data_IF_990085729573
#
_entry.id   IF_990085729573
#
_cell.length_a   1.000
_cell.length_b   1.000
_cell.length_c   1.000
_cell.angle_alpha   90.00
_cell.angle_beta   90.00
_cell.angle_gamma   90.00
#
_symmetry.space_group_name_H-M   'P 1'
#
loop_
_entity.id
_entity.type
_entity.pdbx_description
1 polymer ?
#
# COMPACT_ATOMS: atom_id res chain seq x y z
N UNK A 1 -27.76 -38.12 2.52
CA UNK A 1 -26.38 -37.67 3.05
C UNK A 1 -25.37 -37.20 2.28
N UNK A 2 -25.15 -36.33 3.13
CA UNK A 2 -23.93 -34.97 3.07
C UNK A 2 -23.20 -35.10 1.64
N UNK A 3 -23.34 -34.28 0.76
CA UNK A 3 -22.21 -33.53 0.55
C UNK A 3 -20.42 -33.75 0.41
N UNK A 4 -19.60 -33.60 -0.43
CA UNK A 4 -18.29 -32.51 0.14
C UNK A 4 -18.11 -32.51 -1.62
N UNK A 5 -17.85 -31.62 -2.05
CA UNK A 5 -17.53 -30.70 -3.20
C UNK A 5 -16.56 -29.41 -2.53
N UNK A 6 -15.42 -29.76 -1.85
CA UNK A 6 -15.05 -28.33 -1.66
C UNK A 6 -14.34 -27.70 -2.59
N UNK A 7 -14.65 -26.46 -3.03
CA UNK A 7 -14.04 -25.20 -4.20
C UNK A 7 -13.32 -24.89 -3.52
N UNK A 8 -11.48 -25.14 -3.93
CA UNK A 8 -10.46 -24.28 -3.55
C UNK A 8 -10.45 -23.33 -4.20
N UNK A 9 -11.29 -21.58 -3.71
CA UNK A 9 -10.90 -20.59 -4.33
C UNK A 9 -9.70 -20.23 -3.65
N UNK A 10 -8.44 -19.64 -5.40
CA UNK A 10 -7.48 -18.90 -5.32
C UNK A 10 -7.39 -17.35 -4.83
N UNK A 11 -7.03 -17.28 -3.74
CA UNK A 11 -6.54 -15.80 -3.55
C UNK A 11 -5.07 -15.18 -4.18
N UNK A 12 -5.16 -13.87 -5.38
CA UNK A 12 -4.34 -13.12 -5.93
C UNK A 12 -2.76 -12.83 -4.77
N UNK A 13 -2.00 -13.29 -5.74
CA UNK A 13 -0.57 -12.64 -5.44
C UNK A 13 0.09 -12.48 -6.70
N UNK A 14 -0.13 -11.53 -7.15
CA UNK A 14 0.32 -10.94 -8.37
C UNK A 14 1.82 -11.05 -8.70
N UNK A 15 3.21 -10.55 -8.16
CA UNK A 15 4.61 -10.68 -8.20
C UNK A 15 5.06 -12.05 -8.09
N UNK A 16 4.42 -13.24 -7.10
CA UNK A 16 4.74 -14.27 -7.17
C UNK A 16 4.30 -15.46 -7.93
N UNK A 17 2.84 -14.81 -8.25
CA UNK A 17 1.90 -15.23 -9.04
C UNK A 17 2.90 -15.76 -10.63
N UNK A 18 3.44 -14.44 -11.08
CA UNK A 18 4.57 -14.53 -12.31
C UNK A 18 5.39 -15.20 -12.15
N UNK A 19 6.14 -15.11 -11.34
CA UNK A 19 7.60 -15.84 -10.78
C UNK A 19 6.97 -17.60 -10.98
N UNK A 20 5.66 -18.36 -9.97
CA UNK A 20 5.26 -19.31 -10.23
C UNK A 20 4.82 -19.63 -11.45
N UNK A 21 4.12 -19.18 -11.86
CA UNK A 21 3.06 -19.44 -13.29
C UNK A 21 4.72 -19.54 -13.99
N UNK A 22 5.68 -18.17 -14.06
CA UNK A 22 6.74 -19.12 -15.17
C UNK A 22 7.77 -20.10 -14.71
N UNK A 23 7.44 -20.97 -13.46
CA UNK A 23 7.08 -22.20 -13.20
C UNK A 23 6.74 -23.28 -13.44
N UNK A 24 5.44 -22.72 -13.75
CA UNK A 24 4.10 -23.80 -13.71
C UNK A 24 3.80 -23.84 -14.58
N UNK A 25 4.25 -22.75 -15.66
CA UNK A 25 3.57 -22.61 -17.48
C UNK A 25 4.55 -23.45 -18.85
N UNK A 26 5.95 -23.95 -17.75
CA UNK A 26 6.60 -24.31 -19.06
C UNK A 26 5.87 -25.70 -19.41
N UNK A 27 5.01 -26.05 -20.09
CA UNK A 27 4.35 -26.82 -21.17
C UNK A 27 5.18 -26.24 -22.20
N UNK A 28 6.13 -26.95 -22.53
CA UNK A 28 7.18 -27.29 -24.17
C UNK A 28 8.47 -25.84 -23.69
N UNK A 29 8.96 -25.60 -22.54
CA UNK A 29 10.68 -25.00 -22.81
C UNK A 29 11.48 -26.85 -22.38
N UNK A 30 12.41 -27.18 -23.06
CA UNK A 30 13.39 -28.69 -22.92
C UNK A 30 14.21 -28.21 -22.29
N UNK A 31 14.42 -26.47 -21.25
CA UNK A 31 15.61 -26.66 -20.40
C UNK A 31 15.78 -26.13 -19.53
N UNK A 32 14.39 -26.85 -18.46
CA UNK A 32 13.97 -26.72 -17.53
C UNK A 32 13.58 -28.10 -16.83
N UNK A 33 14.40 -28.89 -16.30
CA UNK A 33 14.00 -30.14 -15.50
C UNK A 33 12.90 -30.00 -14.57
N UNK A 34 11.85 -31.13 -14.45
CA UNK A 34 10.59 -31.11 -13.84
C UNK A 34 11.07 -31.29 -12.57
N UNK A 35 11.52 -30.40 -11.31
CA UNK A 35 12.52 -30.82 -10.15
C UNK A 35 10.95 -31.69 -9.62
N UNK A 36 10.66 -32.70 -9.14
CA UNK A 36 9.91 -33.57 -8.59
C UNK A 36 9.89 -32.95 -7.07
N UNK A 37 8.93 -33.21 -6.13
CA UNK A 37 8.95 -32.73 -4.67
C UNK A 37 10.21 -33.42 -4.01
N UNK A 38 9.99 -34.82 -4.18
CA UNK A 38 11.59 -35.84 -4.34
C UNK A 38 12.73 -34.94 -4.48
N UNK A 39 13.04 -34.64 -5.25
CA UNK A 39 14.12 -33.86 -5.40
C UNK A 39 14.60 -32.51 -5.21
N UNK A 40 13.13 -31.72 -4.59
CA UNK A 40 13.47 -30.36 -4.00
C UNK A 40 13.30 -31.19 -2.40
N UNK A 41 12.62 -32.64 -2.19
CA UNK A 41 12.96 -32.43 -0.82
C UNK A 41 14.50 -33.22 -0.53
N UNK A 42 15.15 -33.67 -1.73
CA UNK A 42 16.91 -33.83 -1.67
C UNK A 42 17.73 -32.24 -0.98
N UNK A 43 17.31 -31.67 -1.80
CA UNK A 43 18.16 -29.98 -1.47
C UNK A 43 17.84 -29.77 0.30
N UNK A 44 18.89 -29.89 0.56
CA UNK A 44 19.31 -29.61 1.87
C UNK A 44 19.93 -27.95 1.64
N UNK A 45 18.67 -27.34 1.74
CA UNK A 45 18.60 -26.03 1.94
C UNK A 45 19.51 -25.10 3.23
N UNK A 46 20.03 -26.06 3.82
CA UNK A 46 20.55 -25.33 4.74
C UNK A 46 21.73 -24.20 4.60
N UNK A 47 22.10 -24.23 3.28
CA UNK A 47 22.83 -23.21 3.12
C UNK A 47 22.76 -21.89 2.34
N UNK A 48 20.96 -21.80 2.68
CA UNK A 48 20.01 -21.24 1.34
C UNK A 48 20.09 -21.44 0.17
N UNK A 49 19.23 -20.26 -0.48
CA UNK A 49 18.34 -20.27 -1.88
C UNK A 49 18.67 -18.58 -2.73
N UNK A 50 19.24 -18.92 -3.69
CA UNK A 50 19.63 -17.68 -4.54
C UNK A 50 18.74 -18.07 -5.69
N UNK A 51 17.80 -17.17 -6.32
CA UNK A 51 17.13 -17.25 -7.53
C UNK A 51 18.07 -16.09 -8.24
N UNK A 52 18.18 -16.18 -9.29
CA UNK A 52 18.39 -14.50 -10.44
C UNK A 52 17.41 -15.06 -11.70
N UNK A 53 16.72 -14.13 -12.04
CA UNK A 53 15.80 -14.21 -13.36
C UNK A 53 15.77 -13.04 -14.43
N UNK A 54 16.40 -13.35 -15.06
CA UNK A 54 16.06 -11.99 -16.58
C UNK A 54 14.70 -12.16 -17.38
N UNK A 55 14.11 -11.02 -17.51
CA UNK A 55 13.75 -11.08 -18.69
C UNK A 55 13.37 -9.98 -19.39
N UNK A 56 13.24 -10.21 -20.95
CA UNK A 56 13.09 -8.55 -21.94
C UNK A 56 12.10 -8.17 -21.74
N UNK A 57 11.07 -8.61 -21.84
CA UNK A 57 9.67 -8.26 -21.39
C UNK A 57 8.64 -9.42 -21.13
N UNK A 58 7.14 -8.78 -20.83
CA UNK A 58 6.47 -9.99 -20.37
C UNK A 58 4.74 -9.00 -20.80
N UNK A 59 3.77 -10.18 -21.27
CA UNK A 59 2.40 -10.34 -21.34
C UNK A 59 1.82 -10.71 -20.80
N UNK A 60 0.72 -9.71 -19.97
CA UNK A 60 -0.30 -10.89 -19.51
C UNK A 60 -1.89 -10.29 -20.33
N UNK A 61 -2.80 -10.55 -20.79
CA UNK A 61 -3.82 -10.65 -21.52
C UNK A 61 -4.56 -10.27 -20.75
N UNK A 62 -4.95 -10.98 -19.05
CA UNK A 62 -5.94 -10.14 -18.73
C UNK A 62 -5.41 -10.00 -17.16
N UNK A 63 -5.28 -9.19 -16.11
CA UNK A 63 -5.22 -9.13 -15.00
C UNK A 63 -5.98 -8.94 -13.86
N UNK A 64 -6.95 -9.67 -13.05
CA UNK A 64 -8.24 -8.92 -12.53
C UNK A 64 -8.14 -9.13 -11.08
N UNK A 65 -8.91 -8.43 -10.22
CA UNK A 65 -9.13 -8.59 -8.90
C UNK A 65 -10.88 -8.58 -8.81
N UNK A 66 -10.87 -9.69 -7.92
CA UNK A 66 -12.68 -9.40 -7.97
C UNK A 66 -13.27 -9.61 -5.95
N UNK A 67 -14.08 -9.32 -6.02
CA UNK A 67 -15.01 -8.53 -4.64
C UNK A 67 -16.07 -9.31 -5.04
N UNK A 68 -16.75 -9.39 -3.59
CA UNK A 68 -18.39 -9.37 -3.71
C UNK A 68 -18.93 -8.06 -3.19
N UNK A 69 -19.92 -7.77 -4.17
CA UNK A 69 -20.71 -6.23 -3.94
C UNK A 69 -22.10 -6.83 -3.58
N UNK A 70 -22.99 -5.79 -2.41
CA UNK A 70 -24.16 -6.14 -2.05
C UNK A 70 -24.83 -5.21 -2.98
N UNK A 71 -26.39 -5.77 -3.08
CA UNK A 71 -27.19 -5.17 -4.40
C UNK A 71 -28.38 -4.71 -3.19
N UNK A 72 -29.19 -3.96 -3.88
CA UNK A 72 -30.71 -3.30 -3.67
C UNK A 72 -31.81 -4.47 -2.70
N UNK A 73 -31.17 -5.59 -3.64
CA UNK A 73 -32.41 -6.57 -3.16
C UNK A 73 -32.06 -7.79 -2.52
N UNK A 74 -30.84 -7.26 -1.41
CA UNK A 74 -30.30 -7.55 -0.43
C UNK A 74 -29.96 -9.01 -0.82
N UNK A 75 -29.36 -9.36 -1.94
CA UNK A 75 -28.43 -10.34 -2.44
C UNK A 75 -27.10 -9.41 -2.72
N UNK A 76 -25.69 -10.52 -2.70
CA UNK A 76 -24.50 -10.11 -3.48
C UNK A 76 -24.37 -10.39 -5.07
N UNK A 77 -23.66 -9.93 -5.26
CA UNK A 77 -22.90 -10.05 -6.68
C UNK A 77 -21.24 -9.93 -6.69
N UNK A 78 -20.38 -10.87 -7.10
CA UNK A 78 -19.41 -10.42 -7.80
C UNK A 78 -19.02 -9.77 -8.79
N UNK A 79 -18.09 -8.92 -8.84
CA UNK A 79 -17.53 -7.56 -9.49
C UNK A 79 -16.41 -8.40 -9.27
N UNK A 80 -15.86 -7.67 -10.82
CA UNK A 80 -14.35 -7.71 -10.93
C UNK A 80 -13.49 -6.55 -11.97
N UNK A 81 -12.25 -6.05 -11.08
CA UNK A 81 -11.51 -4.62 -11.59
C UNK A 81 -10.75 -5.61 -12.37
N UNK A 82 -11.03 -5.44 -14.01
CA UNK A 82 -10.01 -6.15 -14.69
C UNK A 82 -8.74 -4.99 -15.40
N UNK A 83 -7.81 -5.51 -15.45
CA UNK A 83 -6.62 -5.00 -16.46
C UNK A 83 -6.45 -5.82 -17.54
N UNK A 84 -7.04 -5.30 -18.99
CA UNK A 84 -7.11 -5.40 -19.91
C UNK A 84 -5.64 -5.16 -20.88
N UNK A 85 -4.80 -6.27 -21.37
CA UNK A 85 -3.63 -5.54 -22.57
C UNK A 85 -2.27 -5.51 -21.14
N UNK A 86 -2.22 -6.37 -20.35
CA UNK A 86 -1.13 -6.05 -19.35
C UNK A 86 0.20 -6.15 -20.26
N UNK A 87 1.42 -5.56 -19.93
CA UNK A 87 2.66 -5.70 -20.63
C UNK A 87 3.46 -5.23 -19.67
N UNK A 88 4.70 -5.96 -19.46
CA UNK A 88 6.08 -5.63 -18.48
C UNK A 88 6.64 -5.13 -19.88
N UNK A 89 7.46 -3.70 -19.54
CA UNK A 89 8.57 -3.33 -20.89
C UNK A 89 9.82 -2.50 -19.94
N UNK A 90 10.91 -3.23 -20.37
CA UNK A 90 12.15 -1.77 -19.64
C UNK A 90 11.94 -0.61 -19.96
N UNK A 91 12.48 0.11 -18.92
CA UNK A 91 12.41 1.74 -19.12
C UNK A 91 13.65 2.53 -19.48
N UNK A 92 14.49 1.43 -19.69
CA UNK A 92 16.16 1.93 -20.10
C UNK A 92 16.32 2.62 -19.36
N UNK A 93 15.88 2.51 -17.67
CA UNK A 93 16.81 3.03 -16.72
C UNK A 93 17.94 2.68 -16.22
N UNK A 94 18.74 3.44 -16.40
CA UNK A 94 20.16 3.26 -15.94
C UNK A 94 20.99 2.78 -14.31
N UNK A 95 19.91 3.18 -13.77
CA UNK A 95 19.91 3.32 -12.15
C UNK A 95 19.07 1.76 -11.46
N UNK A 96 19.38 0.77 -12.46
CA UNK A 96 19.58 -0.44 -11.56
C UNK A 96 20.53 -0.31 -10.20
N UNK A 97 20.32 -1.12 -9.27
CA UNK A 97 21.10 -1.11 -8.28
C UNK A 97 22.44 -2.54 -8.15
N UNK A 98 22.02 -2.87 -9.67
CA UNK A 98 22.72 -4.44 -10.08
C UNK A 98 23.71 -3.64 -11.57
N UNK A 99 25.14 -3.50 -11.23
CA UNK A 99 25.46 -3.34 -12.32
C UNK A 99 25.56 -4.56 -13.27
N UNK A 100 24.98 -5.25 -13.09
CA UNK A 100 24.93 -6.72 -14.76
C UNK A 100 23.62 -7.05 -14.81
N UNK A 101 22.84 -6.42 -14.45
CA UNK A 101 21.06 -6.42 -14.95
C UNK A 101 20.74 -4.65 -16.27
N UNK A 102 21.83 -4.19 -16.30
CA UNK A 102 21.57 -3.05 -17.09
C UNK A 102 20.62 -2.98 -18.21
N UNK A 103 19.28 -2.72 -18.63
CA UNK A 103 18.57 -2.30 -19.48
C UNK A 103 17.31 -3.85 -19.68
N UNK A 104 17.37 -4.60 -18.86
CA UNK A 104 16.04 -6.10 -18.72
C UNK A 104 15.86 -5.68 -17.37
N UNK A 105 14.55 -6.64 -17.75
CA UNK A 105 13.62 -6.79 -16.22
C UNK A 105 14.27 -7.71 -15.63
N UNK A 106 14.61 -7.79 -14.36
CA UNK A 106 14.81 -8.50 -13.34
C UNK A 106 14.36 -8.58 -12.09
N UNK A 107 14.37 -9.94 -11.20
CA UNK A 107 14.29 -10.61 -9.88
C UNK A 107 15.06 -11.13 -9.29
N UNK A 108 15.82 -10.75 -8.80
CA UNK A 108 16.83 -11.25 -7.60
C UNK A 108 16.22 -11.58 -5.95
N UNK A 109 16.02 -13.10 -5.58
CA UNK A 109 16.30 -13.51 -4.87
C UNK A 109 17.12 -14.15 -4.11
N UNK A 110 17.18 -13.74 -2.47
CA UNK A 110 17.98 -14.16 -1.69
C UNK A 110 17.12 -15.02 -0.10
N UNK A 111 17.66 -16.04 0.04
CA UNK A 111 16.99 -17.00 1.28
C UNK A 111 17.87 -17.23 2.17
N UNK A 112 18.49 -16.57 3.15
CA UNK A 112 19.19 -17.35 3.99
C UNK A 112 18.21 -18.07 5.68
N UNK A 113 18.83 -19.23 5.81
CA UNK A 113 18.20 -20.16 6.61
C UNK A 113 19.34 -20.42 7.94
N UNK A 114 19.06 -19.91 9.01
CA UNK A 114 20.25 -19.66 10.38
C UNK A 114 19.07 -20.66 11.38
N UNK A 115 19.96 -21.27 11.92
CA UNK A 115 19.64 -21.80 13.28
C UNK A 115 20.76 -21.49 14.46
N UNK A 116 20.16 -21.05 16.12
CA UNK A 116 20.92 -20.99 17.04
C UNK A 116 20.33 -21.27 18.29
N UNK A 117 20.56 -22.95 18.78
CA UNK A 117 20.13 -23.34 19.62
C UNK A 117 18.41 -23.93 18.92
N UNK A 118 17.76 -23.59 19.89
CA UNK A 118 16.29 -24.11 19.73
C UNK A 118 15.82 -23.18 18.48
N UNK A 119 16.20 -21.83 18.07
CA UNK A 119 15.84 -20.70 16.95
C UNK A 119 15.85 -20.70 15.91
N UNK A 120 15.14 -21.10 14.80
CA UNK A 120 15.17 -20.75 13.65
C UNK A 120 14.94 -19.36 12.97
N UNK A 121 16.16 -18.80 12.19
CA UNK A 121 15.97 -17.67 11.87
C UNK A 121 15.89 -17.40 10.30
N UNK A 122 15.47 -16.62 9.55
CA UNK A 122 15.31 -16.45 8.07
C UNK A 122 15.65 -15.04 7.80
N UNK A 123 16.85 -14.94 6.96
CA UNK A 123 16.74 -13.39 6.17
C UNK A 123 16.39 -13.57 4.57
N UNK A 124 15.17 -12.73 4.43
CA UNK A 124 15.08 -12.80 3.19
C UNK A 124 15.30 -11.89 2.27
N UNK A 125 15.91 -11.42 1.49
CA UNK A 125 16.39 -10.42 0.35
C UNK A 125 15.87 -9.90 -1.00
N UNK A 126 15.10 -9.12 -1.21
CA UNK A 126 14.89 -9.48 -2.84
C UNK A 126 14.66 -8.12 -3.36
N UNK A 127 15.51 -8.37 -4.46
CA UNK A 127 15.52 -6.96 -5.23
C UNK A 127 14.56 -7.36 -6.88
N UNK A 128 13.64 -6.39 -7.17
CA UNK A 128 13.58 -6.77 -8.17
C UNK A 128 13.32 -5.12 -9.59
N UNK A 129 13.23 -5.22 -10.42
CA UNK A 129 12.78 -4.19 -11.57
C UNK A 129 12.14 -4.35 -12.91
N UNK A 130 10.46 -4.03 -12.49
CA UNK A 130 10.17 -4.08 -13.55
C UNK A 130 9.68 -3.04 -14.50
N UNK A 131 10.46 -2.35 -14.93
CA UNK A 131 9.94 -1.26 -16.04
C UNK A 131 9.43 -0.25 -15.98
N UNK A 132 8.44 -0.57 -16.95
CA UNK A 132 7.01 -0.21 -16.87
C UNK A 132 5.89 -1.82 -17.52
N UNK A 133 5.21 -1.45 -15.98
CA UNK A 133 3.72 -2.10 -16.05
C UNK A 133 2.62 -1.33 -16.30
N UNK A 134 2.31 -1.73 -17.57
CA UNK A 134 0.98 -1.04 -18.43
C UNK A 134 -0.16 -1.83 -18.51
N UNK A 135 -1.16 -1.42 -18.33
CA UNK A 135 -2.26 -2.17 -18.56
C UNK A 135 -2.82 -0.98 -20.02
N UNK A 136 -3.34 -1.52 -20.84
CA UNK A 136 -4.25 -1.16 -21.86
C UNK A 136 -5.89 -0.36 -21.61
N UNK A 137 -6.38 -0.81 -20.59
CA UNK A 137 -7.54 -1.21 -20.19
C UNK A 137 -7.84 -1.01 -18.87
N UNK A 138 -8.06 -0.39 -17.76
CA UNK A 138 -9.11 -0.72 -16.60
C UNK A 138 -10.32 -0.67 -16.48
N UNK A 139 -11.17 -1.55 -16.14
CA UNK A 139 -12.86 -1.96 -16.30
C UNK A 139 -13.06 -2.63 -15.26
N UNK A 140 -14.61 -2.21 -14.87
CA UNK A 140 -15.05 -2.85 -13.52
C UNK A 140 -16.30 -4.12 -15.04
N UNK A 141 -16.31 -4.86 -14.57
CA UNK A 141 -16.93 -6.12 -15.21
C UNK A 141 -17.77 -7.14 -13.54
N UNK A 142 -18.89 -7.84 -14.54
CA UNK A 142 -19.25 -9.03 -14.09
C UNK A 142 -18.21 -10.29 -13.50
N UNK A 143 -18.57 -11.07 -12.66
CA UNK A 143 -17.90 -12.27 -12.52
C UNK A 143 -16.71 -12.78 -13.60
N UNK A 144 -17.57 -12.74 -15.02
CA UNK A 144 -16.84 -13.33 -15.86
C UNK A 144 -15.61 -12.57 -16.45
N UNK A 145 -15.88 -11.44 -16.36
CA UNK A 145 -15.11 -10.47 -17.14
C UNK A 145 -15.99 -10.20 -18.80
N UNK A 146 -17.22 -10.74 -18.76
CA UNK A 146 -18.31 -10.52 -19.88
C UNK A 146 -18.77 -9.04 -20.30
N UNK A 147 -19.53 -8.88 -19.00
CA UNK A 147 -20.20 -7.57 -19.06
C UNK A 147 -19.77 -6.66 -18.39
N UNK A 148 -19.08 -5.40 -19.19
CA UNK A 148 -18.32 -4.21 -18.27
C UNK A 148 -18.99 -2.90 -18.72
N UNK A 149 -18.55 -2.24 -17.83
CA UNK A 149 -18.67 -1.17 -17.75
C UNK A 149 -17.58 -0.27 -18.77
N UNK A 150 -18.14 1.29 -18.85
CA UNK A 150 -16.45 2.17 -19.73
C UNK A 150 -15.53 1.97 -19.01
N UNK A 151 -14.03 1.83 -19.65
CA UNK A 151 -13.15 1.84 -19.79
C UNK A 151 -12.87 2.97 -18.45
N UNK A 152 -11.73 3.35 -17.11
CA UNK A 152 -11.37 4.15 -16.63
C UNK A 152 -9.90 4.51 -17.06
N UNK A 153 -9.79 4.10 -18.37
CA UNK A 153 -8.51 4.52 -19.13
C UNK A 153 -7.56 3.34 -18.93
N UNK A 154 -6.26 4.02 -19.26
CA UNK A 154 -4.70 3.17 -19.23
C UNK A 154 -4.59 3.28 -17.56
N UNK A 155 -3.42 2.16 -17.36
CA UNK A 155 -3.20 2.52 -16.23
C UNK A 155 -1.85 1.60 -16.18
N UNK A 156 -0.32 2.75 -15.36
CA UNK A 156 1.16 2.21 -15.83
C UNK A 156 1.70 2.34 -14.29
N UNK A 157 2.63 1.34 -13.86
CA UNK A 157 3.21 1.90 -12.89
C UNK A 157 5.12 1.71 -13.23
N UNK A 158 5.34 2.44 -13.44
CA UNK A 158 7.02 2.42 -13.73
C UNK A 158 7.71 3.09 -12.60
N UNK A 159 9.08 1.57 -12.49
CA UNK A 159 9.86 1.46 -11.61
C UNK A 159 11.05 2.39 -12.47
N UNK A 160 11.53 3.42 -11.50
CA UNK A 160 13.38 4.07 -12.41
C UNK A 160 14.30 3.53 -11.72
N UNK A 161 14.43 2.52 -10.44
CA UNK A 161 15.15 1.86 -9.94
C UNK A 161 15.10 0.53 -9.22
N UNK A 162 15.38 -0.50 -8.47
CA UNK A 162 14.98 -1.61 -7.96
C UNK A 162 14.28 -1.44 -6.69
N UNK A 163 13.18 -2.04 -6.96
CA UNK A 163 12.52 -2.08 -5.42
C UNK A 163 13.28 -3.00 -4.56
N UNK A 164 13.32 -3.03 -3.75
CA UNK A 164 14.04 -3.49 -2.92
C UNK A 164 12.77 -4.25 -0.98
N UNK A 165 12.83 -5.48 -0.74
CA UNK A 165 12.37 -5.59 0.44
C UNK A 165 13.37 -6.58 0.94
N UNK A 166 13.56 -6.59 2.14
CA UNK A 166 14.90 -7.22 2.85
C UNK A 166 13.76 -7.92 4.62
N UNK A 167 14.01 -8.74 4.69
CA UNK A 167 13.49 -9.19 6.24
C UNK A 167 14.59 -9.91 7.25
N UNK A 168 14.81 -10.06 8.04
CA UNK A 168 15.38 -10.65 8.78
C UNK A 168 14.89 -10.84 10.01
N UNK A 169 14.81 -12.21 10.31
CA UNK A 169 14.06 -12.82 11.59
C UNK A 169 14.92 -13.41 12.39
N UNK A 170 14.82 -13.83 13.68
CA UNK A 170 15.84 -14.63 14.98
C UNK A 170 14.77 -15.76 14.88
N UNK A 171 13.43 -15.76 15.28
CA UNK A 171 12.93 -16.99 15.87
C UNK A 171 11.90 -16.82 14.63
N UNK A 172 11.84 -17.39 13.69
CA UNK A 172 10.85 -17.96 12.54
C UNK A 172 10.22 -16.66 11.99
N UNK A 173 9.05 -17.01 11.01
CA UNK A 173 8.10 -15.78 10.59
C UNK A 173 7.01 -16.12 11.15
N UNK A 174 6.57 -14.21 11.37
CA UNK A 174 4.97 -14.57 11.93
C UNK A 174 5.07 -14.75 13.61
N UNK A 175 6.42 -14.71 14.82
CA UNK A 175 6.51 -14.98 15.72
C UNK A 175 6.35 -13.60 16.51
N UNK A 176 5.27 -13.39 17.16
CA UNK A 176 4.77 -12.01 18.04
C UNK A 176 5.49 -11.84 19.14
N UNK A 177 6.22 -12.62 19.51
CA UNK A 177 7.17 -12.51 20.43
C UNK A 177 8.69 -12.05 20.24
N UNK A 178 9.77 -12.15 18.44
CA UNK A 178 10.58 -12.34 18.32
C UNK A 178 10.36 -11.07 17.64
N UNK A 179 11.24 -10.06 17.40
CA UNK A 179 11.89 -8.52 17.01
C UNK A 179 12.17 -9.74 15.21
N UNK A 180 12.12 -8.76 14.34
CA UNK A 180 12.73 -8.32 12.74
C UNK A 180 12.84 -7.35 12.55
N UNK A 181 13.55 -7.49 11.43
CA UNK A 181 14.45 -6.14 10.72
C UNK A 181 13.30 -6.08 9.53
N UNK A 182 13.27 -4.93 8.92
CA UNK A 182 12.17 -4.90 7.82
C UNK A 182 12.99 -3.59 6.92
N UNK A 183 13.12 -3.55 6.16
CA UNK A 183 13.28 -2.49 5.07
C UNK A 183 12.13 -2.72 3.58
N UNK A 184 11.76 -1.84 3.37
CA UNK A 184 10.85 -1.77 2.40
C UNK A 184 11.26 -0.75 1.07
N UNK A 185 11.79 -0.86 -0.02
CA UNK A 185 12.25 0.53 -0.81
C UNK A 185 11.49 0.78 -2.24
N UNK A 186 9.80 1.06 -1.93
CA UNK A 186 9.31 1.51 -3.14
C UNK A 186 10.10 2.96 -3.61
N UNK A 187 10.80 2.82 -4.37
CA UNK A 187 11.36 4.55 -4.54
C UNK A 187 11.47 4.91 -5.58
N UNK A 188 11.14 5.53 -6.28
CA UNK A 188 11.13 6.97 -7.42
C UNK A 188 9.79 5.98 -7.87
N UNK A 189 8.98 5.62 -7.82
CA UNK A 189 7.52 5.21 -8.77
C UNK A 189 6.96 6.03 -9.08
N UNK A 190 6.60 5.95 -10.72
CA UNK A 190 5.35 6.53 -11.55
C UNK A 190 4.66 6.03 -11.58
N UNK A 191 3.78 6.09 -10.88
CA UNK A 191 2.20 5.60 -11.64
C UNK A 191 1.00 6.70 -12.36
N UNK A 192 0.50 6.14 -13.24
CA UNK A 192 0.12 6.69 -14.30
C UNK A 192 -1.71 6.25 -14.43
N UNK A 193 -2.37 7.35 -14.64
CA UNK A 193 -3.71 7.21 -15.45
C UNK A 193 -4.08 8.19 -16.17
N UNK A 194 -4.41 7.61 -17.31
CA UNK A 194 -4.29 7.66 -19.29
C UNK A 194 -5.92 7.53 -19.05
N UNK A 195 -6.27 9.03 -19.34
CA UNK A 195 -7.49 8.88 -20.40
C UNK A 195 -7.91 9.74 -21.30
N UNK A 196 -7.85 9.13 -22.08
CA UNK A 196 -8.53 9.94 -23.64
C UNK A 196 -9.61 10.90 -23.49
N UNK A 197 -9.68 11.90 -23.91
CA UNK A 197 -10.23 13.14 -24.16
C UNK A 197 -11.27 13.01 -25.18
N UNK A 198 -12.20 13.79 -25.61
CA UNK A 198 -12.67 13.70 -26.61
C UNK A 198 -11.75 14.16 -27.70
N UNK A 199 -11.73 13.77 -29.69
CA UNK A 199 -11.17 13.70 -30.31
C UNK A 199 -9.22 13.24 -29.86
N UNK A 200 -9.52 12.20 -29.49
CA UNK A 200 -8.53 11.25 -29.31
C UNK A 200 -7.34 11.57 -28.33
N UNK A 201 -7.22 12.83 -27.65
CA UNK A 201 -6.41 13.60 -27.29
C UNK A 201 -6.21 12.62 -26.02
N UNK A 202 -4.74 12.29 -25.46
CA UNK A 202 -4.58 11.41 -24.05
C UNK A 202 -3.85 12.20 -23.07
N UNK A 203 -4.30 12.90 -22.00
CA UNK A 203 -3.94 12.97 -20.79
C UNK A 203 -3.78 12.24 -19.71
N UNK A 204 -2.72 12.66 -18.89
CA UNK A 204 -2.36 11.77 -17.96
C UNK A 204 -2.89 12.85 -16.20
N UNK A 205 -3.14 11.63 -15.60
CA UNK A 205 -3.23 11.97 -13.75
C UNK A 205 -1.86 11.20 -13.91
N UNK A 206 -0.51 12.07 -12.63
CA UNK A 206 0.63 11.31 -12.64
C UNK A 206 1.04 11.12 -10.75
N UNK A 207 1.23 10.36 -10.31
CA UNK A 207 1.73 10.29 -8.56
C UNK A 207 3.12 10.09 -9.63
N UNK A 208 4.14 11.07 -9.53
CA UNK A 208 5.42 10.98 -9.75
C UNK A 208 6.29 10.79 -8.46
N UNK A 209 7.57 10.15 -8.63
CA UNK A 209 8.47 9.82 -7.07
C UNK A 209 7.73 8.96 -6.55
N UNK A 210 6.57 8.39 -6.60
CA UNK A 210 6.18 7.60 -5.34
C UNK A 210 7.04 7.11 -4.47
N UNK A 211 7.25 7.54 -3.15
CA UNK A 211 8.00 6.82 -2.17
C UNK A 211 7.17 6.07 -1.27
N UNK A 212 7.48 5.17 -1.00
CA UNK A 212 7.71 4.25 0.39
C UNK A 212 8.78 3.06 0.75
N UNK A 213 9.96 3.89 1.52
CA UNK A 213 10.77 4.24 1.55
C UNK A 213 11.07 4.06 2.91
N UNK A 214 10.71 3.00 3.58
CA UNK A 214 11.33 2.90 4.89
C UNK A 214 11.67 1.62 5.59
N UNK A 215 12.71 1.79 7.06
CA UNK A 215 13.48 0.13 7.50
C UNK A 215 13.27 0.62 8.88
N UNK A 216 13.04 -0.63 9.29
CA UNK A 216 12.67 -0.42 10.79
C UNK A 216 12.93 -2.23 11.59
N UNK A 217 12.55 -1.87 13.25
CA UNK A 217 12.90 -3.06 14.05
C UNK A 217 11.38 -3.30 14.84
N UNK A 218 10.71 -3.77 14.66
CA UNK A 218 9.54 -4.61 15.33
C UNK A 218 9.07 -5.68 15.17
N UNK A 219 7.80 -6.32 15.00
CA UNK A 219 7.43 -7.55 15.18
C UNK A 219 6.36 -7.64 13.96
N UNK A 220 6.49 -8.56 13.42
CA UNK A 220 5.43 -9.20 12.48
C UNK A 220 5.16 -10.30 12.87
N UNK A 221 3.24 -10.93 12.79
CA UNK A 221 2.95 -11.82 13.28
C UNK A 221 0.95 -12.06 12.68
N UNK A 222 0.29 -12.90 12.64
CA UNK A 222 -0.50 -12.86 12.61
C UNK A 222 -1.63 -12.97 13.79
N UNK A 223 -2.54 -11.97 13.87
CA UNK A 223 -3.06 -11.75 15.00
C UNK A 223 -4.14 -12.64 14.88
N UNK A 224 -5.01 -13.20 16.33
CA UNK A 224 -6.20 -14.15 16.32
C UNK A 224 -7.61 -13.66 16.81
N UNK A 225 -8.13 -14.33 17.04
CA UNK A 225 -9.94 -13.65 17.56
C UNK A 225 -9.58 -13.31 19.04
N UNK A 226 -8.10 -13.62 19.75
CA UNK A 226 -7.58 -12.73 21.15
C UNK A 226 -7.16 -11.70 21.12
N UNK A 227 -6.69 -11.00 20.26
CA UNK A 227 -6.23 -9.92 20.37
C UNK A 227 -7.53 -8.54 20.58
N UNK A 228 -6.65 -8.19 21.61
CA UNK A 228 -7.33 -6.62 22.44
C UNK A 228 -7.16 -6.39 21.86
N UNK A 229 -6.76 -5.54 20.91
CA UNK A 229 -7.14 -4.63 19.40
C UNK A 229 -7.77 -5.28 18.86
N UNK A 230 -9.24 -4.65 17.98
CA UNK A 230 -9.84 -5.39 17.24
C UNK A 230 -9.82 -5.34 15.78
N UNK A 231 -8.86 -4.25 15.36
CA UNK A 231 -8.28 -4.38 14.20
C UNK A 231 -6.96 -5.32 13.60
N UNK A 232 -6.55 -5.69 15.03
CA UNK A 232 -5.30 -6.78 14.93
C UNK A 232 -5.87 -8.39 14.55
N UNK A 233 -7.37 -8.60 14.78
CA UNK A 233 -7.68 -9.77 14.96
C UNK A 233 -7.92 -10.12 13.35
N UNK A 234 -7.60 -11.52 13.39
CA UNK A 234 -7.16 -12.39 11.96
C UNK A 234 -6.56 -11.26 10.76
N UNK A 235 -5.64 -10.88 11.00
CA UNK A 235 -5.34 -9.61 10.39
C UNK A 235 -3.34 -9.95 10.31
N UNK A 236 -3.09 -9.91 9.33
CA UNK A 236 -1.13 -9.81 9.31
C UNK A 236 -1.02 -8.45 10.17
N UNK A 237 -0.27 -8.30 11.05
CA UNK A 237 0.55 -6.85 11.61
C UNK A 237 1.62 -6.99 11.72
N UNK A 238 1.99 -5.83 11.23
CA UNK A 238 3.64 -5.60 11.50
C UNK A 238 3.76 -4.10 12.84
N UNK A 239 4.12 -4.00 13.52
CA UNK A 239 4.44 -3.45 14.30
C UNK A 239 5.69 -3.11 15.29
N UNK A 240 5.82 -1.55 16.05
CA UNK A 240 6.88 -1.39 16.76
C UNK A 240 6.06 -1.31 18.11
N UNK A 241 6.33 -2.14 19.35
CA UNK A 241 5.81 -1.94 20.80
C UNK A 241 6.83 -1.64 21.88
N UNK A 242 7.70 -2.14 21.76
CA UNK A 242 9.03 -1.64 22.44
C UNK A 242 9.86 -0.21 22.56
N UNK A 243 9.92 0.30 23.80
CA UNK A 243 11.00 1.25 23.96
C UNK A 243 12.30 1.31 22.62
N UNK A 244 12.66 0.34 22.08
CA UNK A 244 13.50 0.23 21.29
C UNK A 244 12.98 0.19 19.92
N UNK A 245 12.24 -0.23 19.32
CA UNK A 245 11.25 -0.62 18.15
C UNK A 245 11.24 1.04 17.40
N UNK A 246 11.37 1.01 15.95
CA UNK A 246 11.10 2.32 15.22
C UNK A 246 10.90 1.66 13.85
N UNK A 247 10.42 2.72 13.03
CA UNK A 247 10.46 2.37 11.38
C UNK A 247 10.83 3.92 10.67
N UNK A 248 12.11 4.20 10.28
CA UNK A 248 12.50 5.01 9.58
C UNK A 248 11.51 5.29 8.31
N UNK A 249 11.61 6.23 8.23
CA UNK A 249 11.11 6.73 6.68
C UNK A 249 12.22 7.62 6.11
N UNK A 250 13.25 6.82 5.55
CA UNK A 250 14.29 7.16 4.60
C UNK A 250 13.90 7.82 3.41
N UNK A 251 14.67 9.14 3.31
CA UNK A 251 14.67 10.33 2.34
C UNK A 251 15.22 9.09 1.15
N UNK A 252 14.76 9.34 0.17
CA UNK A 252 15.40 9.28 -1.47
C UNK A 252 16.03 10.06 -2.60
N UNK A 253 16.69 9.95 -3.27
CA UNK A 253 17.53 10.79 -4.21
C UNK A 253 16.78 10.45 -5.66
N UNK A 254 16.24 11.44 -5.66
CA UNK A 254 15.56 11.49 -7.06
C UNK A 254 16.90 11.50 -8.09
N UNK A 255 16.44 10.23 -9.32
CA UNK A 255 17.48 9.89 -10.26
C UNK A 255 17.14 11.10 -10.80
N UNK A 256 16.17 11.58 -11.52
CA UNK A 256 16.04 12.37 -12.61
C UNK A 256 16.53 14.11 -11.91
N UNK A 257 16.66 14.35 -10.68
CA UNK A 257 17.12 15.97 -10.20
C UNK A 257 17.99 16.01 -9.11
N UNK A 258 19.27 16.49 -9.17
CA UNK A 258 20.09 17.09 -8.18
C UNK A 258 19.92 18.66 -6.74
N UNK A 259 19.19 19.26 -7.66
CA UNK A 259 18.71 20.59 -6.99
C UNK A 259 17.98 20.57 -5.49
N UNK A 260 17.86 21.92 -5.10
CA UNK A 260 16.43 22.64 -4.07
C UNK A 260 17.15 22.22 -2.71
N UNK A 261 16.83 23.10 -2.39
CA UNK A 261 17.49 22.96 -0.50
C UNK A 261 16.93 21.45 0.42
N UNK A 262 16.78 20.40 -0.58
CA UNK A 262 16.62 19.09 0.20
C UNK A 262 18.13 18.23 -0.86
N UNK A 263 18.63 19.23 -1.11
CA UNK A 263 20.03 18.47 -2.21
C UNK A 263 19.31 17.22 -3.10
N UNK A 264 18.26 17.88 -3.59
CA UNK A 264 18.00 16.60 -4.82
C UNK A 264 17.30 14.99 -4.16
N UNK A 265 16.66 15.43 -2.74
CA UNK A 265 16.28 13.79 -1.71
C UNK A 265 14.25 14.99 -2.19
N UNK A 266 13.66 13.02 -2.00
CA UNK A 266 12.24 13.37 -2.04
C UNK A 266 11.87 12.35 -0.37
N UNK A 267 11.27 12.47 -0.14
CA UNK A 267 10.78 12.22 1.72
C UNK A 267 10.45 10.68 1.56
N UNK A 268 10.53 9.88 2.61
CA UNK A 268 10.76 8.64 2.21
C UNK A 268 9.25 8.33 2.40
N UNK A 269 8.14 8.51 2.79
CA UNK A 269 6.86 8.88 2.34
C UNK A 269 6.41 10.03 1.31
N UNK A 270 6.59 9.42 -0.40
CA UNK A 270 6.17 11.08 -0.78
C UNK A 270 4.91 10.53 -2.05
N UNK A 271 4.32 11.42 -1.80
CA UNK A 271 3.27 12.06 -3.04
C UNK A 271 3.32 13.22 -4.06
N UNK A 272 3.97 12.82 -4.96
CA UNK A 272 3.89 14.29 -5.82
C UNK A 272 2.87 14.08 -7.16
N UNK A 273 1.94 15.01 -6.82
CA UNK A 273 0.41 14.52 -7.59
C UNK A 273 0.87 15.70 -8.90
N UNK A 274 0.91 15.39 -10.34
CA UNK A 274 1.12 16.10 -11.29
C UNK A 274 0.23 15.42 -12.26
N UNK A 275 -0.30 16.66 -13.32
CA UNK A 275 -1.32 16.04 -14.42
C UNK A 275 -0.08 16.75 -15.75
N UNK A 276 -0.64 15.72 -16.82
CA UNK A 276 -0.32 16.11 -18.22
C UNK A 276 -1.01 15.98 -19.54
N UNK A 277 -1.14 17.07 -20.13
CA UNK A 277 -2.48 16.82 -21.82
C UNK A 277 -1.59 16.78 -22.47
N UNK A 278 -2.31 16.06 -23.68
CA UNK A 278 -1.96 15.95 -24.88
C UNK A 278 -0.57 14.89 -25.24
N UNK A 279 -0.45 13.80 -24.20
CA UNK A 279 0.68 12.62 -23.68
C UNK A 279 1.01 11.73 -25.27
N UNK A 280 -0.06 12.07 -26.22
CA UNK A 280 0.00 10.66 -27.41
C UNK A 280 0.14 9.18 -26.48
N UNK A 281 1.33 8.76 -26.39
CA UNK A 281 1.56 7.29 -26.28
C UNK A 281 2.69 6.97 -24.75
N UNK A 282 3.53 8.40 -25.12
CA UNK A 282 4.23 8.63 -24.06
C UNK A 282 3.89 8.80 -22.57
N UNK A 283 4.65 7.39 -21.87
CA UNK A 283 4.64 7.91 -20.20
C UNK A 283 5.90 8.08 -19.82
N UNK A 284 6.26 9.34 -19.44
CA UNK A 284 7.43 10.15 -18.69
C UNK A 284 7.06 11.34 -17.95
N UNK A 285 7.92 11.83 -17.17
CA UNK A 285 7.61 13.22 -16.13
C UNK A 285 8.71 13.92 -16.47
N UNK A 286 9.61 13.59 -17.48
CA UNK A 286 10.27 14.75 -17.77
C UNK A 286 10.80 15.17 -18.84
N UNK A 287 9.70 15.33 -19.78
CA UNK A 287 9.86 15.91 -20.97
C UNK A 287 9.55 17.19 -21.29
N UNK A 288 10.42 18.10 -21.37
CA UNK A 288 10.90 19.64 -21.62
C UNK A 288 9.67 20.17 -22.70
N UNK A 289 9.21 19.75 -23.59
CA UNK A 289 8.41 20.44 -24.45
C UNK A 289 7.10 20.39 -24.34
N UNK A 290 6.26 19.25 -23.33
CA UNK A 290 5.57 19.05 -22.75
C UNK A 290 5.56 18.59 -21.26
N UNK A 291 6.29 19.61 -19.86
CA UNK A 291 6.28 19.33 -18.98
C UNK A 291 5.07 19.16 -18.45
N UNK A 292 5.39 18.39 -17.34
CA UNK A 292 4.08 18.31 -16.04
C UNK A 292 3.53 19.00 -15.34
N UNK A 293 2.71 19.28 -14.95
CA UNK A 293 1.84 20.56 -14.00
C UNK A 293 1.31 20.14 -13.12
N UNK A 294 1.84 21.03 -12.20
CA UNK A 294 1.97 20.65 -10.01
C UNK A 294 0.62 20.20 -9.95
N UNK A 295 -0.07 19.74 -8.52
CA UNK A 295 -1.27 20.17 -8.11
C UNK A 295 -0.76 19.68 -6.65
N UNK A 296 -0.19 18.63 -6.02
CA UNK A 296 -0.07 18.84 -4.78
C UNK A 296 1.05 18.16 -4.72
N UNK A 297 1.98 18.03 -3.64
CA UNK A 297 2.69 17.16 -2.98
C UNK A 297 2.68 17.23 -1.33
N UNK A 298 2.60 15.82 -0.83
CA UNK A 298 2.96 15.33 0.55
C UNK A 298 3.82 14.33 0.65
N UNK A 299 4.80 14.79 2.15
CA UNK A 299 5.75 14.07 1.89
C UNK A 299 5.75 13.74 3.79
N UNK A 300 6.07 13.01 3.98
CA UNK A 300 6.80 12.36 5.26
C UNK A 300 8.09 11.84 5.62
N UNK A 301 9.12 12.44 6.72
CA UNK A 301 10.13 11.42 6.63
C UNK A 301 10.79 11.38 7.96
N UNK A 302 11.59 10.68 8.45
CA UNK A 302 12.24 10.70 9.92
C UNK A 302 11.37 9.40 10.94
N UNK A 303 11.69 9.33 12.20
CA UNK A 303 11.76 8.28 12.75
C UNK A 303 10.26 8.20 13.60
N UNK A 304 9.30 7.51 13.06
CA UNK A 304 8.41 6.48 13.57
C UNK A 304 8.00 5.71 14.95
N UNK A 305 7.71 5.64 15.96
CA UNK A 305 7.20 4.67 16.80
C UNK A 305 5.79 4.23 17.30
N UNK A 306 5.66 3.09 17.98
CA UNK A 306 4.20 2.64 18.42
C UNK A 306 3.19 2.47 16.82
N UNK A 307 4.18 2.19 15.90
CA UNK A 307 3.78 2.36 14.53
C UNK A 307 2.94 0.76 14.12
N UNK A 308 2.37 0.84 13.68
CA UNK A 308 1.28 -0.64 12.97
C UNK A 308 0.54 -0.12 11.69
N UNK A 309 0.99 -1.24 10.84
CA UNK A 309 -0.10 -1.36 9.55
C UNK A 309 -0.46 -3.26 9.97
N UNK A 310 -1.49 -2.71 9.39
CA UNK A 310 -2.82 -3.65 9.58
C UNK A 310 -3.40 -4.17 8.32
N UNK A 311 -3.49 -5.58 7.65
CA UNK A 311 -3.92 -5.69 6.36
C UNK A 311 -4.87 -7.42 6.83
N UNK A 312 -5.61 -7.27 6.43
CA UNK A 312 -6.55 -8.40 6.38
C UNK A 312 -8.01 -8.10 5.71
N UNK A 313 -8.67 -9.67 5.10
CA UNK A 313 -9.81 -9.48 4.48
C UNK A 313 -10.52 -8.96 5.55
N UNK A 314 -11.92 -8.52 5.06
CA UNK A 314 -12.80 -7.60 5.61
C UNK A 314 -14.19 -8.40 5.18
N UNK A 315 -15.14 -8.71 5.99
CA UNK A 315 -16.18 -8.99 6.00
C UNK A 315 -17.13 -7.46 6.36
N UNK A 316 -17.86 -6.78 5.20
CA UNK A 316 -18.07 -5.36 5.57
C UNK A 316 -19.89 -5.29 5.71
N UNK A 317 -20.33 -6.44 5.91
CA UNK A 317 -21.52 -6.74 6.33
C UNK A 317 -22.00 -6.57 7.53
N UNK A 318 -23.39 -5.90 7.94
CA UNK A 318 -23.53 -5.87 9.22
C UNK A 318 -25.47 -6.48 8.71
N UNK A 319 -26.16 -7.06 10.16
CA UNK A 319 -27.86 -7.97 10.31
C UNK A 319 -28.11 -6.22 9.92
N UNK A 320 -27.69 -4.94 10.71
CA UNK A 320 -28.47 -3.68 9.57
C UNK A 320 -27.14 -2.98 8.51
N UNK A 321 -27.92 -3.17 7.28
CA UNK A 321 -27.08 -2.73 6.55
C UNK A 321 -27.01 -1.21 6.23
N UNK A 322 -27.41 -0.72 7.16
CA UNK A 322 -27.08 0.82 7.50
C UNK A 322 -25.93 1.21 8.49
N UNK A 323 -25.18 0.29 9.17
CA UNK A 323 -24.33 0.11 10.03
C UNK A 323 -23.47 -0.52 9.85
N UNK A 324 -23.28 -1.54 8.33
CA UNK A 324 -22.39 -2.38 7.38
C UNK A 324 -21.06 -0.72 6.96
N UNK A 325 -20.12 -1.47 6.79
CA UNK A 325 -18.33 -0.77 5.95
C UNK A 325 -19.40 0.49 4.99
N UNK A 326 -19.65 1.27 5.72
CA UNK A 326 -19.98 2.61 4.09
C UNK A 326 -21.54 2.32 3.76
N UNK A 327 -22.60 1.76 4.73
CA UNK A 327 -23.99 1.88 4.97
C UNK A 327 -24.61 0.64 3.88
N UNK A 328 -26.05 0.92 3.20
CA UNK A 328 -26.44 0.09 2.28
C UNK A 328 -26.72 0.24 1.03
N UNK A 329 -26.71 -0.98 0.26
CA UNK A 329 -26.43 -0.87 -1.28
C UNK A 329 -28.00 0.16 -1.78
N UNK A 330 -27.10 0.79 -3.02
CA UNK A 330 -28.76 1.59 -3.68
C UNK A 330 -28.92 1.10 -4.65
N UNK A 331 -30.24 0.74 -5.24
CA UNK A 331 -30.97 1.09 -6.29
C UNK A 331 -30.52 1.74 -7.01
N UNK A 332 -30.93 1.61 -9.08
CA UNK A 332 -30.71 2.78 -9.73
C UNK A 332 -31.79 3.58 -9.19
N UNK A 333 -33.57 3.34 -8.86
CA UNK A 333 -34.51 4.66 -8.41
C UNK A 333 -34.21 4.35 -7.03
N UNK A 334 -32.98 4.12 -6.21
CA UNK A 334 -32.65 5.03 -4.63
C UNK A 334 -33.59 3.91 -3.64
N UNK A 335 -33.55 2.73 -3.75
CA UNK A 335 -34.44 2.32 -3.07
C UNK A 335 -33.12 1.31 -2.43
N UNK A 336 -32.85 1.91 -0.73
CA UNK A 336 -32.08 0.91 -0.03
C UNK A 336 -32.51 -0.79 0.14
N UNK A 337 -31.17 -1.05 0.36
CA UNK A 337 -30.86 -2.56 0.82
C UNK A 337 -31.53 -2.34 2.15
N UNK A 338 -31.92 -3.39 3.00
CA UNK A 338 -32.40 -3.63 4.30
C UNK A 338 -32.18 -4.92 5.21
N UNK A 339 -31.82 -6.02 4.54
CA UNK A 339 -30.80 -7.40 4.78
C UNK A 339 -29.45 -7.28 4.60
N UNK A 340 -28.94 -8.19 5.65
CA UNK A 340 -27.28 -8.41 5.41
C UNK A 340 -26.39 -8.05 4.52
N UNK A 341 -26.97 -8.91 3.12
CA UNK A 341 -26.70 -9.37 1.82
C UNK A 341 -26.32 -7.65 1.03
N UNK A 342 -27.07 -6.72 1.75
CA UNK A 342 -27.25 -5.77 0.74
C UNK A 342 -26.44 -4.51 1.93
N UNK A 343 -25.44 -4.90 2.10
CA UNK A 343 -24.16 -4.38 2.67
C UNK A 343 -23.71 -3.36 1.02
N UNK A 344 -23.07 -2.20 1.11
CA UNK A 344 -22.70 -1.65 -0.10
C UNK A 344 -20.97 -2.17 -0.23
N UNK A 345 -20.54 -2.76 1.08
CA UNK A 345 -18.98 -2.97 0.96
C UNK A 345 -19.42 -4.80 0.34
N UNK A 346 -20.33 -5.29 0.62
CA UNK A 346 -20.83 -6.98 0.85
C UNK A 346 -19.62 -7.60 1.34
N UNK A 347 -19.41 -8.71 1.62
CA UNK A 347 -18.82 -9.76 2.19
C UNK A 347 -17.20 -9.52 2.15
N UNK A 348 -16.78 -9.34 1.40
CA UNK A 348 -15.37 -10.12 0.28
C UNK A 348 -14.79 -8.60 0.72
N UNK A 349 -13.20 -8.38 0.63
CA UNK A 349 -12.89 -6.78 0.86
C UNK A 349 -11.33 -6.97 1.32
N UNK A 350 -10.80 -5.62 0.87
CA UNK A 350 -9.63 -5.69 2.07
C UNK A 350 -9.59 -4.10 3.06
N UNK A 351 -9.00 -4.62 3.77
CA UNK A 351 -8.69 -4.03 4.98
C UNK A 351 -7.19 -3.42 5.20
N UNK A 352 -7.71 -2.41 5.09
CA UNK A 352 -5.88 -1.92 5.77
C UNK A 352 -5.93 -0.26 7.08
N UNK A 353 -5.12 -0.71 7.74
CA UNK A 353 -4.78 0.37 8.59
C UNK A 353 -3.54 0.69 9.00
N UNK A 354 -2.50 1.58 9.00
CA UNK A 354 -1.35 2.36 9.20
C UNK A 354 -1.56 3.50 10.37
N UNK A 355 -0.87 3.12 11.66
CA UNK A 355 -0.56 4.50 12.57
C UNK A 355 0.88 4.16 12.93
N UNK A 356 1.10 5.49 13.32
CA UNK A 356 2.62 5.85 13.79
C UNK A 356 2.80 7.37 14.77
N UNK A 357 3.56 7.16 15.56
CA UNK A 357 3.42 8.42 16.35
C UNK A 357 5.41 8.71 16.08
N UNK A 358 4.82 9.99 15.88
CA UNK A 358 6.34 11.09 15.23
C UNK A 358 6.98 11.34 16.39
N UNK A 359 8.47 11.06 16.26
CA UNK A 359 9.83 11.58 16.74
C UNK A 359 9.66 12.73 16.85
N UNK A 360 9.84 13.84 17.44
CA UNK A 360 9.84 15.42 17.47
C UNK A 360 11.27 15.67 17.32
N UNK A 361 12.33 14.95 17.61
CA UNK A 361 13.99 15.83 17.47
C UNK A 361 14.75 14.36 17.58
N UNK A 362 15.98 14.87 17.04
CA UNK A 362 16.84 13.80 17.08
C UNK A 362 17.68 13.18 18.71
N UNK A 363 17.04 14.17 19.62
CA UNK A 363 17.58 14.15 20.99
C UNK A 363 15.83 12.93 21.22
N UNK A 364 14.77 13.21 21.29
CA UNK A 364 13.68 12.20 21.50
C UNK A 364 13.91 10.69 20.60
N UNK A 365 14.53 11.04 19.45
CA UNK A 365 14.75 9.97 18.89
C UNK A 365 16.11 8.66 19.03
N UNK A 366 16.68 9.68 19.84
CA UNK A 366 18.08 8.84 20.71
C UNK A 366 17.51 7.95 21.64
N UNK A 367 16.68 7.95 22.47
CA UNK A 367 16.05 7.07 23.17
C UNK A 367 15.88 5.46 22.81
N UNK A 368 15.81 5.73 21.11
CA UNK A 368 15.98 4.47 20.21
C UNK A 368 17.12 3.89 19.78
N UNK A 369 17.92 4.04 20.52
CA UNK A 369 19.39 3.60 19.84
C UNK A 369 20.09 5.10 19.22
N UNK A 370 21.86 4.74 18.43
CA UNK A 370 22.68 5.38 18.39
C UNK A 370 22.28 6.14 17.13
N UNK A 371 21.48 7.56 17.20
CA UNK A 371 20.74 8.07 16.15
C UNK A 371 19.53 8.00 15.97
N UNK A 372 18.71 8.91 16.26
CA UNK A 372 17.73 9.03 15.27
C UNK A 372 17.27 10.13 14.86
N UNK A 373 16.22 9.78 13.60
CA UNK A 373 15.96 11.22 12.83
C UNK A 373 14.32 11.96 13.57
N UNK A 374 14.46 13.29 13.94
CA UNK A 374 13.19 14.16 13.91
C UNK A 374 11.93 13.61 13.03
N UNK A 375 10.96 13.54 12.96
CA UNK A 375 10.21 13.61 11.78
C UNK A 375 9.71 14.23 11.45
N UNK A 376 9.70 15.01 9.89
CA UNK A 376 9.18 15.71 9.18
C UNK A 376 7.96 15.87 8.40
N UNK A 377 7.02 16.40 8.15
CA UNK A 377 5.54 16.53 7.37
C UNK A 377 6.21 17.61 6.23
N UNK A 378 5.72 17.67 4.94
CA UNK A 378 6.02 18.10 3.91
C UNK A 378 4.57 18.46 3.05
N UNK A 379 4.75 19.82 2.73
CA UNK A 379 3.27 19.79 1.89
C UNK A 379 3.73 21.24 0.95
N UNK A 380 3.29 20.68 0.00
CA UNK A 380 3.75 21.97 -1.36
C UNK A 380 3.17 21.45 -2.72
N UNK A 381 3.03 22.50 -3.63
CA UNK A 381 3.04 22.10 -5.10
C UNK A 381 3.96 20.91 -5.59
N UNK A 382 3.00 20.11 -6.04
CA UNK A 382 3.67 18.97 -7.26
C UNK A 382 4.85 19.60 -8.17
N UNK A 383 5.70 18.54 -8.51
CA UNK A 383 6.43 19.35 -9.67
C UNK A 383 7.49 19.60 -9.52
N UNK A 384 8.65 19.55 -10.43
CA UNK A 384 10.29 20.16 -10.24
C UNK A 384 10.07 21.53 -10.07
N UNK A 385 11.10 22.21 -9.07
CA UNK A 385 11.43 23.75 -9.04
C UNK A 385 9.74 24.42 -8.14
N UNK A 386 8.93 23.59 -7.52
CA UNK A 386 8.04 23.60 -6.70
C UNK A 386 7.92 24.72 -5.33
N UNK A 387 7.58 25.44 -4.87
CA UNK A 387 7.57 25.55 -3.35
C UNK A 387 6.52 25.00 -2.29
N UNK A 388 6.80 24.38 -1.27
CA UNK A 388 6.54 24.08 -0.36
C UNK A 388 7.21 24.14 1.02
N UNK A 389 6.18 23.63 2.54
CA UNK A 389 6.41 24.08 3.50
C UNK A 389 7.04 23.04 4.10
N UNK A 390 7.76 22.76 5.19
CA UNK A 390 8.62 21.19 6.02
C UNK A 390 7.69 21.87 7.37
N UNK A 391 7.26 21.06 8.21
CA UNK A 391 6.86 20.98 9.40
C UNK A 391 7.86 20.21 10.25
N UNK A 392 8.84 20.46 11.16
CA UNK A 392 9.69 19.77 11.95
C UNK A 392 9.28 20.05 13.16
N UNK A 393 10.10 19.61 14.41
CA UNK A 393 9.68 19.42 15.83
C UNK A 393 8.21 19.03 16.17
N UNK A 394 7.43 18.16 15.48
CA UNK A 394 6.20 17.92 15.78
C UNK A 394 5.79 17.71 17.32
N UNK A 395 5.04 18.80 18.04
CA UNK A 395 4.89 18.67 18.99
C UNK A 395 3.39 17.86 19.62
N UNK A 396 2.69 17.52 20.15
CA UNK A 396 1.25 17.44 20.69
C UNK A 396 0.66 19.31 20.40
N UNK A 397 -0.84 18.89 20.58
CA UNK A 397 -1.79 20.06 20.42
C UNK A 397 -1.86 19.53 22.26
N UNK A 398 -0.60 20.81 22.75
CA UNK A 398 -0.77 20.95 24.49
C UNK A 398 -2.27 21.60 24.83
N UNK A 399 -2.99 20.18 25.01
CA UNK A 399 -4.37 20.49 25.79
C UNK A 399 -4.03 20.06 27.20
N UNK A 400 -5.32 20.54 28.06
CA UNK A 400 -5.10 19.55 29.10
C UNK A 400 -6.36 17.92 28.80
N UNK A 401 -5.77 16.69 29.41
CA UNK A 401 -6.46 15.31 29.36
C UNK A 401 -7.96 15.20 29.92
N UNK A 402 -8.11 16.12 31.41
CA UNK A 402 -9.41 16.22 31.78
C UNK A 402 -9.05 17.57 32.62
N UNK A 403 -10.61 18.15 32.47
CA UNK A 403 -10.77 19.19 33.26
C UNK A 403 -11.10 18.90 35.36
N UNK A 404 -10.25 18.38 35.86
CA UNK A 404 -10.77 18.35 37.01
C UNK A 404 -9.74 19.28 37.71
N UNK A 405 -10.60 19.64 39.13
CA UNK A 405 -10.29 20.75 39.92
C UNK A 405 -8.72 20.30 40.80
N UNK A 406 -7.74 20.86 40.30
CA UNK A 406 -6.20 21.06 40.76
C UNK A 406 -5.23 21.23 39.78
N UNK A 407 -5.43 21.75 38.13
CA UNK A 407 -4.25 21.35 36.92
C UNK A 407 -3.91 20.15 36.71
N UNK A 408 -4.14 19.60 35.81
CA UNK A 408 -4.18 18.35 35.00
C UNK A 408 -2.74 18.88 34.50
N UNK A 409 -1.87 17.90 34.07
CA UNK A 409 -0.50 17.90 33.02
C UNK A 409 -1.13 18.33 31.74
N UNK A 410 -0.06 19.03 30.51
CA UNK A 410 -0.78 19.50 29.66
C UNK A 410 -0.57 17.95 28.77
N UNK A 411 -0.70 17.52 27.72
CA UNK A 411 -0.77 16.30 27.02
C UNK A 411 0.64 16.16 26.57
N UNK A 412 1.25 15.05 26.84
CA UNK A 412 2.79 14.62 26.63
C UNK A 412 2.65 13.97 25.48
N UNK A 413 1.54 13.09 24.88
CA UNK A 413 1.64 12.39 24.17
C UNK A 413 2.47 12.71 22.52
N UNK A 414 3.05 12.27 21.57
CA UNK A 414 3.16 12.03 20.33
C UNK A 414 2.44 12.53 19.27
N UNK A 415 2.92 13.52 18.21
CA UNK A 415 2.09 13.86 17.20
C UNK A 415 2.27 12.36 16.70
N UNK A 416 0.65 12.24 16.01
CA UNK A 416 0.58 10.85 15.27
C UNK A 416 -0.19 11.40 14.00
N UNK A 417 -0.01 10.04 13.50
CA UNK A 417 -0.42 9.73 12.04
C UNK A 417 -1.33 8.46 12.10
N UNK A 418 -2.75 8.34 11.69
CA UNK A 418 -3.51 7.02 11.79
C UNK A 418 -4.80 7.14 10.82
N UNK A 419 -4.30 6.29 9.71
CA UNK A 419 -5.66 6.56 8.67
C UNK A 419 -6.80 6.04 8.89
N UNK A 420 -6.99 5.42 10.21
CA UNK A 420 -8.44 4.95 10.58
C UNK A 420 -8.50 4.12 9.89
N UNK A 421 -9.79 3.30 9.63
CA UNK A 421 -10.05 2.07 8.71
C UNK A 421 -10.07 2.77 7.65
N UNK A 422 -9.10 1.58 6.43
CA UNK A 422 -9.16 2.12 4.73
C UNK A 422 -9.47 0.79 4.49
N UNK A 423 -10.62 0.77 3.83
CA UNK A 423 -11.27 -0.50 2.99
C UNK A 423 -11.61 -0.17 1.63
N UNK A 424 -11.14 -1.41 1.03
CA UNK A 424 -10.92 -1.33 -1.05
C UNK A 424 -11.63 -2.46 -1.02
N UNK A 425 -13.06 -1.88 -1.93
CA UNK A 425 -14.02 -2.82 -2.01
C UNK A 425 -14.17 -2.45 -3.59
N UNK A 426 -15.09 -3.52 -4.46
CA UNK A 426 -15.93 -3.14 -5.67
C UNK A 426 -17.12 -3.21 -4.52
N UNK A 427 -18.25 -1.95 -5.69
CA UNK A 427 -19.35 -1.63 -4.79
C UNK A 427 -20.49 -1.73 -6.06
N UNK A 428 -21.17 -1.80 -5.79
CA UNK A 428 -22.72 -1.65 -6.84
C UNK A 428 -24.03 -0.68 -6.02
N UNK A 429 -23.56 0.12 -6.35
CA UNK A 429 -24.66 0.83 -5.43
C UNK A 429 -24.84 2.63 -5.96
N UNK A 430 -25.91 3.10 -6.35
CA UNK A 430 -26.13 4.84 -7.26
C UNK A 430 -25.61 5.77 -6.08
N UNK A 431 -25.33 5.09 -5.14
CA UNK A 431 -24.36 6.10 -4.02
C UNK A 431 -23.96 5.40 -2.96
N UNK A 432 -22.82 6.51 -2.16
CA UNK A 432 -22.30 5.84 -1.28
C UNK A 432 -22.68 6.99 0.21
N UNK A 433 -22.61 6.18 1.37
CA UNK A 433 -23.10 6.78 2.71
C UNK A 433 -21.95 6.79 3.36
N UNK A 434 -21.77 8.68 3.48
CA UNK A 434 -20.89 8.78 4.29
C UNK A 434 -21.07 8.86 5.55
N UNK A 435 -19.78 8.00 6.73
CA UNK A 435 -20.07 8.19 8.06
C UNK A 435 -20.47 9.68 8.15
N UNK A 436 -21.57 9.62 9.58
CA UNK A 436 -22.23 10.57 10.12
C UNK A 436 -21.36 10.86 11.49
N UNK A 437 -20.00 11.83 11.19
CA UNK A 437 -19.24 12.26 12.72
C UNK A 437 -20.17 13.13 13.53
N UNK A 438 -20.67 12.31 14.46
CA UNK A 438 -21.56 13.11 15.55
C UNK A 438 -20.62 13.92 16.34
N UNK A 439 -18.97 13.38 16.60
CA UNK A 439 -18.47 14.43 16.94
C UNK A 439 -18.17 15.60 16.70
N UNK A 440 -17.89 15.89 15.46
CA UNK A 440 -17.94 17.33 14.91
C UNK A 440 -19.09 17.93 14.76
N UNK A 441 -20.45 16.98 14.86
CA UNK A 441 -21.80 17.64 14.68
C UNK A 441 -22.54 18.19 16.05
N UNK A 442 -21.64 17.41 17.11
CA UNK A 442 -21.80 18.16 18.37
C UNK A 442 -21.10 19.33 18.77
N UNK A 443 -19.78 19.38 18.43
CA UNK A 443 -18.66 20.16 19.21
C UNK A 443 -19.27 21.57 17.86
N UNK A 444 -20.25 21.64 18.24
CA UNK A 444 -20.57 23.31 17.07
C UNK A 444 -20.73 24.16 18.36
N UNK A 445 -19.83 25.49 18.15
CA UNK A 445 -19.78 26.19 19.04
C UNK A 445 -20.93 26.86 18.21
N UNK A 446 -21.62 27.30 19.65
CA UNK A 446 -23.45 27.76 19.61
C UNK A 446 -22.84 28.92 20.46
N UNK A 447 -22.97 30.22 19.92
CA UNK A 447 -23.12 31.53 20.11
C UNK A 447 -24.50 31.85 20.52
N UNK A 448 -24.91 31.92 21.73
CA UNK A 448 -26.11 32.09 21.94
C UNK A 448 -26.08 34.12 22.43
N UNK A 449 -26.81 34.69 22.35
CA UNK A 449 -27.04 35.95 23.12
C UNK A 449 -26.83 36.22 24.86
N UNK A 450 -26.08 35.18 25.23
CA UNK A 450 -25.86 35.37 26.60
C UNK A 450 -24.65 34.89 26.87
N UNK A 451 -23.98 33.81 25.76
CA UNK A 451 -22.24 33.92 25.74
C UNK A 451 -21.91 32.60 24.55
N UNK A 452 -21.00 32.08 24.74
CA UNK A 452 -20.23 30.86 24.34
C UNK A 452 -20.33 29.41 24.84
N UNK A 453 -21.44 28.87 24.46
CA UNK A 453 -21.10 27.64 24.89
C UNK A 453 -20.52 26.26 24.16
N UNK A 454 -19.79 25.52 24.54
CA UNK A 454 -19.47 24.11 23.97
C UNK A 454 -19.97 23.28 24.51
N UNK A 455 -20.71 22.19 23.80
CA UNK A 455 -21.48 21.11 24.47
C UNK A 455 -20.68 20.18 24.56
#
# INVERSE_FOLDING_TARGET
MKNNKNSQQQPSKLPLVVAIAAISGVGTVHALQEMSDVELGLIDGQDGLYVNAEYDSATINRAFWQDKAGLSTNAETTLGAYFDGVSLNPTGATHSTDITHTGKLHTTLNLDIGSSGASTGLALKSAFYFGTLKANSLRICDAAGAVCGNSYGGFAVQSQEDVIFNLTTRDGLFNKNALMNVELGLKNLNLYLTQQASGGINNQFIVRNFNFNFAGQGYMYIGDSTETNPSYQNALVLETRDAANYIDLNRVTDVNYSGGSAGGTNPGLNLDIVYKGNTGTTLTTTDVSNPVKGVLRLGASGRATNASMVVKGVDGRNATPANSILGAAYSAAGTAATGIDGSIAGSEGLYMRVRADFTKNDADAATFGAGGKGSTLELGHGGTNAYGVEFSNLTPLLIRKTIAAGGTPLNTDRGFFDTGDVNFNLINSKRVQLPTNTNLNTSRLTITTGGTTTN
#
